data_IF_034708260333
#
_entry.id   IF_034708260333
#
_cell.length_a   1.000
_cell.length_b   1.000
_cell.length_c   1.000
_cell.angle_alpha   90.00
_cell.angle_beta   90.00
_cell.angle_gamma   90.00
#
_symmetry.space_group_name_H-M   'P 1'
#
loop_
_entity.id
_entity.type
_entity.pdbx_description
1 polymer ?
#
# COMPACT_ATOMS: atom_id res chain seq x y z
N UNK A 1 23.71 -3.40 -11.78
CA UNK A 1 22.65 -2.17 -11.41
C UNK A 1 22.18 -1.12 -12.26
N UNK A 2 22.44 -0.86 -13.38
CA UNK A 2 21.95 -0.72 -14.78
C UNK A 2 20.52 -1.45 -15.19
N UNK A 3 20.55 -2.45 -15.16
CA UNK A 3 19.44 -3.23 -15.26
C UNK A 3 18.13 -3.08 -14.47
N UNK A 4 18.88 -3.15 -13.29
CA UNK A 4 17.79 -3.26 -12.09
C UNK A 4 16.77 -1.83 -12.08
N UNK A 5 17.70 -0.85 -12.48
CA UNK A 5 17.02 0.72 -12.29
C UNK A 5 16.45 0.65 -13.84
N UNK A 6 16.55 0.50 -15.07
CA UNK A 6 16.21 -0.18 -16.03
C UNK A 6 14.57 -0.64 -15.74
N UNK A 7 14.25 -1.66 -14.58
CA UNK A 7 12.96 -2.66 -15.09
C UNK A 7 12.15 -1.52 -13.80
N UNK A 8 12.81 -1.15 -12.75
CA UNK A 8 12.01 -0.23 -11.70
C UNK A 8 11.90 0.73 -12.50
N UNK A 9 12.13 1.54 -13.19
CA UNK A 9 11.76 2.83 -13.60
C UNK A 9 10.90 2.41 -15.04
N UNK A 10 10.58 1.28 -15.76
CA UNK A 10 10.11 0.98 -16.50
C UNK A 10 8.47 0.41 -15.82
N UNK A 11 8.66 -0.31 -15.05
CA UNK A 11 7.64 -0.07 -13.82
C UNK A 11 6.89 0.71 -13.19
N UNK A 12 8.01 1.82 -12.79
CA UNK A 12 7.15 3.25 -12.09
C UNK A 12 6.15 3.93 -13.86
N UNK A 13 7.38 3.79 -14.88
CA UNK A 13 5.91 4.55 -15.87
C UNK A 13 4.77 3.56 -15.53
N UNK A 14 4.91 2.10 -15.64
CA UNK A 14 3.97 1.70 -16.00
C UNK A 14 2.41 2.11 -14.82
N UNK A 15 2.81 1.79 -13.78
CA UNK A 15 2.46 2.21 -12.67
C UNK A 15 1.49 4.13 -13.10
N UNK A 16 2.47 4.72 -13.14
CA UNK A 16 1.51 6.24 -13.73
C UNK A 16 0.90 6.06 -14.61
N UNK A 17 1.17 5.39 -15.94
CA UNK A 17 0.10 5.03 -16.70
C UNK A 17 -1.12 4.54 -16.18
N UNK A 18 -0.84 3.48 -14.45
CA UNK A 18 -2.19 2.93 -14.29
C UNK A 18 -3.02 4.35 -13.30
N UNK A 19 -2.62 5.57 -13.36
CA UNK A 19 -2.66 6.51 -12.25
C UNK A 19 -2.17 6.66 -11.46
N UNK A 20 -1.39 5.82 -10.65
CA UNK A 20 -0.99 5.99 -9.15
C UNK A 20 0.63 6.41 -9.91
N UNK A 21 0.53 8.01 -8.73
CA UNK A 21 1.34 8.73 -8.43
C UNK A 21 2.79 8.52 -8.12
N UNK A 22 3.72 7.47 -9.02
CA UNK A 22 4.99 7.37 -8.91
C UNK A 22 5.89 8.57 -9.38
N UNK A 23 5.94 9.41 -8.82
CA UNK A 23 7.08 10.50 -9.39
C UNK A 23 8.23 9.88 -9.69
N UNK A 24 9.48 11.04 -9.70
CA UNK A 24 10.80 10.83 -10.14
C UNK A 24 10.97 10.49 -8.62
N UNK A 25 11.08 11.71 -8.02
CA UNK A 25 11.90 11.04 -6.17
C UNK A 25 11.46 9.58 -5.25
N UNK A 26 10.01 9.25 -5.55
CA UNK A 26 10.26 8.05 -5.29
C UNK A 26 10.40 6.75 -5.73
N UNK A 27 10.86 7.10 -6.99
CA UNK A 27 11.59 6.12 -7.65
C UNK A 27 13.07 6.06 -7.33
N UNK A 28 13.34 7.22 -7.05
CA UNK A 28 14.89 7.47 -6.12
C UNK A 28 14.81 7.02 -5.30
N UNK A 29 13.89 6.75 -4.02
CA UNK A 29 13.75 6.34 -3.04
C UNK A 29 13.55 4.78 -3.05
N UNK A 30 12.61 3.97 -4.14
CA UNK A 30 12.69 2.58 -3.96
C UNK A 30 13.76 2.24 -4.59
N UNK A 31 14.84 2.94 -5.43
CA UNK A 31 16.29 2.29 -5.81
C UNK A 31 17.19 2.30 -4.46
N UNK A 32 17.38 3.57 -3.66
CA UNK A 32 17.78 3.53 -2.43
C UNK A 32 17.58 2.18 -1.33
N UNK A 33 16.20 2.44 -1.41
CA UNK A 33 15.70 1.17 -0.38
C UNK A 33 16.04 0.17 -1.03
N UNK A 34 16.26 -0.66 -2.06
CA UNK A 34 16.60 -1.80 -2.84
C UNK A 34 17.96 -2.44 -3.00
N UNK A 35 18.47 -1.28 -2.54
CA UNK A 35 20.38 -0.97 -2.18
C UNK A 35 20.37 -1.98 -0.80
N UNK A 36 19.27 -1.83 0.32
CA UNK A 36 19.54 -2.62 1.70
C UNK A 36 18.39 -3.81 1.59
N UNK A 37 18.20 -4.37 0.29
CA UNK A 37 17.59 -5.12 0.85
C UNK A 37 18.12 -6.46 -0.85
N UNK A 38 16.83 -7.56 -0.16
CA UNK A 38 17.77 -9.04 -1.37
C UNK A 38 16.21 -8.83 -2.47
N UNK A 39 16.60 -8.02 -3.37
CA UNK A 39 16.12 -7.94 -4.80
C UNK A 39 15.85 -9.46 -5.58
N UNK A 40 16.47 -10.44 -4.91
CA UNK A 40 15.74 -12.08 -5.15
C UNK A 40 15.05 -12.31 -4.61
N UNK A 41 13.94 -11.57 -3.43
CA UNK A 41 12.92 -12.38 -2.88
C UNK A 41 11.51 -10.99 -3.45
N UNK A 42 10.92 -11.86 -3.85
CA UNK A 42 9.91 -10.86 -4.08
C UNK A 42 8.86 -10.32 -3.17
N UNK A 43 8.47 -10.57 -2.24
CA UNK A 43 8.56 -9.95 -0.98
C UNK A 43 8.98 -8.64 -0.58
N UNK A 44 10.63 -8.67 -0.42
CA UNK A 44 10.95 -7.30 -0.08
C UNK A 44 11.03 -6.56 -1.52
N UNK A 45 10.80 -6.61 -2.70
CA UNK A 45 10.63 -5.47 -3.72
C UNK A 45 9.15 -5.52 -3.51
N UNK A 46 8.51 -5.96 -3.53
CA UNK A 46 7.29 -5.70 -3.06
C UNK A 46 6.78 -4.62 -2.30
N UNK A 47 7.08 -4.87 -0.83
CA UNK A 47 7.40 -4.18 0.20
C UNK A 47 7.75 -2.48 -0.17
N UNK A 48 9.02 -2.57 -0.71
CA UNK A 48 9.68 -1.53 -1.01
C UNK A 48 9.26 -0.54 -1.77
N UNK A 49 8.66 -0.95 -2.81
CA UNK A 49 7.97 -0.47 -3.85
C UNK A 49 6.30 0.33 -3.32
N UNK A 50 5.67 -0.58 -2.25
CA UNK A 50 4.25 0.15 -1.88
C UNK A 50 5.03 0.78 -0.75
N UNK A 51 5.66 0.93 -0.12
CA UNK A 51 5.98 1.94 0.73
C UNK A 51 6.51 3.04 -0.22
N UNK A 52 7.34 3.24 -0.92
CA UNK A 52 7.72 4.39 -1.60
C UNK A 52 7.16 4.78 -2.55
N UNK A 53 6.46 3.88 -3.42
CA UNK A 53 5.84 4.42 -4.60
C UNK A 53 4.08 4.97 -4.59
N UNK A 54 3.63 4.34 -3.30
CA UNK A 54 2.19 4.90 -2.94
C UNK A 54 2.25 5.83 -2.28
N UNK A 55 1.51 6.42 -2.65
CA UNK A 55 1.21 8.07 -1.69
C UNK A 55 0.11 8.08 -1.02
N UNK A 56 -1.14 7.31 -1.62
CA UNK A 56 -2.73 7.23 -0.63
C UNK A 56 -2.82 6.21 -1.13
N UNK A 57 -4.26 5.78 -0.17
CA UNK A 57 -4.58 4.45 0.01
C UNK A 57 -5.13 4.14 -1.18
N UNK A 58 -5.76 4.74 -1.84
CA UNK A 58 -6.37 4.36 -3.35
C UNK A 58 -5.29 4.24 -4.61
N UNK A 59 -3.83 4.32 -4.18
CA UNK A 59 -3.02 3.71 -5.05
C UNK A 59 -2.53 2.60 -4.57
N UNK A 60 -2.78 1.45 -3.58
CA UNK A 60 -2.98 0.51 -2.95
C UNK A 60 -3.59 -0.51 -4.15
N UNK A 61 -4.38 -0.31 -4.37
CA UNK A 61 -5.00 -1.55 -5.10
C UNK A 61 -4.98 -1.34 -6.90
N UNK A 62 -3.79 -0.59 -7.16
CA UNK A 62 -3.43 0.14 -8.50
C UNK A 62 -2.06 -0.87 -8.50
N UNK A 63 -1.21 -0.43 -7.28
CA UNK A 63 -0.35 -1.30 -7.67
C UNK A 63 0.09 -2.44 -7.09
N UNK A 64 -0.84 -3.15 -6.62
CA UNK A 64 -1.16 -4.48 -6.38
C UNK A 64 -1.37 -5.42 -7.69
N UNK A 65 -2.27 -5.01 -8.88
CA UNK A 65 -2.57 -5.60 -10.01
C UNK A 65 -1.28 -5.33 -10.60
N UNK A 66 -0.69 -3.84 -10.98
CA UNK A 66 0.30 -3.40 -11.91
C UNK A 66 1.60 -4.13 -11.23
N UNK A 67 1.55 -4.81 -9.90
CA UNK A 67 2.75 -5.79 -9.54
C UNK A 67 2.52 -7.06 -9.74
N UNK A 68 1.45 -6.99 -9.94
CA UNK A 68 1.19 -8.95 -10.33
C UNK A 68 1.54 -8.69 -11.82
N UNK A 69 1.25 -8.06 -12.26
CA UNK A 69 0.95 -7.90 -13.86
C UNK A 69 2.57 -7.81 -14.23
N UNK A 70 3.28 -6.99 -14.42
CA UNK A 70 4.66 -7.19 -14.46
C UNK A 70 5.97 -7.68 -13.42
N UNK A 71 5.31 -8.10 -13.06
CA UNK A 71 6.57 -9.25 -11.97
C UNK A 71 6.03 -11.47 -11.74
N UNK A 72 4.82 -10.91 -12.21
CA UNK A 72 4.24 -12.49 -11.85
C UNK A 72 3.67 -13.28 -13.22
N UNK A 73 4.60 -12.91 -14.33
CA UNK A 73 4.71 -13.66 -15.78
C UNK A 73 2.34 -14.61 -15.41
N UNK A 74 2.68 -15.46 -16.75
CA UNK A 74 1.54 -16.25 -16.96
C UNK A 74 1.11 -17.15 -15.68
N UNK A 75 1.53 -17.18 -14.78
CA UNK A 75 1.07 -17.83 -13.29
C UNK A 75 1.27 -16.70 -12.43
N UNK A 76 1.16 -15.67 -12.36
CA UNK A 76 0.73 -14.75 -11.33
C UNK A 76 0.51 -15.55 -10.25
N UNK A 77 1.26 -16.27 -9.17
CA UNK A 77 0.89 -16.53 -7.72
C UNK A 77 0.52 -15.72 -7.05
N UNK A 78 -0.79 -15.01 -7.14
CA UNK A 78 -1.42 -14.19 -6.37
C UNK A 78 -0.64 -14.42 -4.85
N UNK A 79 -0.06 -13.58 -4.56
CA UNK A 79 0.72 -13.38 -3.06
C UNK A 79 -0.72 -13.00 -2.08
N UNK A 80 -1.30 -14.23 -1.19
CA UNK A 80 -1.98 -14.05 -0.59
C UNK A 80 -1.30 -12.94 0.52
N UNK A 81 -2.49 -11.46 0.26
CA UNK A 81 -1.88 -10.66 1.25
C UNK A 81 -2.38 -11.36 2.27
N UNK A 82 -1.53 -11.62 3.46
CA UNK A 82 -2.10 -12.01 4.58
C UNK A 82 -3.18 -10.84 5.39
N UNK A 83 -4.72 -11.06 4.87
CA UNK A 83 -5.22 -10.14 5.74
C UNK A 83 -5.03 -10.06 7.23
N UNK A 84 -4.30 -8.96 7.56
CA UNK A 84 -4.15 -8.82 9.15
C UNK A 84 -4.97 -8.07 9.46
N UNK A 85 -6.16 -9.01 10.18
CA UNK A 85 -7.02 -8.60 10.68
C UNK A 85 -6.51 -7.63 12.37
N UNK A 86 -6.85 -6.14 12.23
CA UNK A 86 -5.96 -5.70 13.12
C UNK A 86 -7.55 -5.53 14.41
N UNK A 87 -7.53 -6.04 14.73
CA UNK A 87 -8.71 -6.15 16.14
C UNK A 87 -8.10 -4.71 16.82
N UNK A 88 -9.19 -3.38 16.65
CA UNK A 88 -8.76 -2.34 17.07
C UNK A 88 -9.65 -2.56 18.32
N UNK A 89 -9.21 -2.25 20.05
CA UNK A 89 -10.05 -1.89 21.11
C UNK A 89 -9.95 -1.09 20.98
N UNK A 90 -11.73 -0.62 21.18
CA UNK A 90 -12.39 0.57 21.66
C UNK A 90 -12.37 0.01 23.46
N UNK A 91 -12.26 1.55 23.69
CA UNK A 91 -11.92 1.60 25.17
C UNK A 91 -13.58 1.70 25.47
N UNK A 92 -14.40 1.07 26.06
CA UNK A 92 -16.15 0.71 26.25
C UNK A 92 -16.07 1.60 27.56
N UNK A 93 -17.12 2.08 27.81
CA UNK A 93 -17.67 2.23 28.66
C UNK A 93 -18.23 1.00 29.25
N UNK A 94 -18.00 0.66 30.44
CA UNK A 94 -19.11 -0.57 30.83
C UNK A 94 -20.61 -0.53 30.52
N UNK A 95 -20.82 -1.94 30.05
CA UNK A 95 -22.31 -1.88 29.60
C UNK A 95 -22.93 -3.09 28.73
N UNK A 96 -23.63 -4.09 29.46
CA UNK A 96 -23.64 -5.21 29.55
C UNK A 96 -24.28 -5.80 28.24
N UNK A 97 -24.44 -6.72 27.47
CA UNK A 97 -25.35 -7.53 26.73
C UNK A 97 -24.73 -8.47 24.83
N UNK A 98 -24.64 -9.48 25.27
CA UNK A 98 -24.59 -10.50 24.58
C UNK A 98 -25.16 -10.60 23.20
N UNK A 99 -25.02 -10.83 21.74
CA UNK A 99 -25.11 -11.76 21.02
C UNK A 99 -24.69 -11.30 20.15
N UNK A 100 -24.58 -12.34 18.84
CA UNK A 100 -23.49 -12.73 17.51
C UNK A 100 -24.39 -12.42 16.69
N UNK A 101 -24.48 -11.86 15.70
CA UNK A 101 -25.02 -12.04 14.58
C UNK A 101 -24.74 -11.10 13.10
N UNK A 102 -24.08 -12.00 12.11
CA UNK A 102 -24.03 -11.45 10.74
C UNK A 102 -23.62 -10.09 10.27
N UNK A 103 -22.43 -9.93 9.34
CA UNK A 103 -22.24 -9.41 7.82
C UNK A 103 -22.85 -8.06 7.62
N UNK A 104 -22.28 -7.11 7.74
CA UNK A 104 -22.48 -5.86 6.84
C UNK A 104 -20.41 -5.54 6.80
N UNK A 105 -19.88 -5.24 5.62
CA UNK A 105 -19.52 -4.73 5.36
C UNK A 105 -19.28 -3.37 4.93
N UNK A 106 -19.85 -2.39 5.96
CA UNK A 106 -19.46 -0.65 5.94
C UNK A 106 -18.18 -0.33 5.55
N UNK A 107 -17.87 -0.08 4.64
CA UNK A 107 -17.01 0.85 4.25
C UNK A 107 -17.43 2.24 4.48
N UNK A 108 -17.09 2.23 5.61
CA UNK A 108 -17.61 4.10 5.74
C UNK A 108 -16.77 4.45 6.80
N UNK A 109 -15.58 5.37 7.18
CA UNK A 109 -15.37 6.94 6.11
C UNK A 109 -14.56 7.77 6.56
N UNK A 110 -13.65 8.31 5.97
CA UNK A 110 -13.12 9.39 6.15
C UNK A 110 -13.00 9.99 7.58
N UNK A 111 -12.47 10.33 8.52
CA UNK A 111 -12.82 11.00 9.82
C UNK A 111 -13.14 12.43 9.68
N UNK A 112 -14.28 12.72 9.77
CA UNK A 112 -14.78 14.03 9.59
C UNK A 112 -14.45 15.26 11.26
N UNK A 113 -13.63 15.49 11.25
CA UNK A 113 -13.06 15.92 12.53
C UNK A 113 -11.99 16.27 12.26
N UNK A 114 -11.09 17.77 11.87
CA UNK A 114 -10.28 18.45 11.64
C UNK A 114 -10.24 19.61 12.25
N UNK A 115 -10.36 20.21 13.87
CA UNK A 115 -10.34 20.94 14.35
C UNK A 115 -8.57 21.91 14.50
N UNK A 116 -9.09 22.52 13.44
CA UNK A 116 -8.13 23.77 12.82
C UNK A 116 -8.32 24.53 14.04
N UNK A 117 -7.21 24.70 15.26
CA UNK A 117 -7.18 25.59 16.01
C UNK A 117 -6.86 26.99 15.76
N UNK A 118 -7.69 27.91 15.40
CA UNK A 118 -6.59 28.96 14.83
C UNK A 118 -5.96 29.35 16.19
N UNK A 119 -4.78 29.88 16.57
CA UNK A 119 -4.24 30.76 17.64
C UNK A 119 -3.98 32.05 16.46
N UNK A 120 -4.39 33.17 16.21
CA UNK A 120 -4.10 34.55 16.23
C UNK A 120 -3.56 34.91 17.20
N UNK A 121 -1.80 35.41 16.75
CA UNK A 121 -1.24 36.41 17.16
C UNK A 121 -1.20 36.50 18.69
#
# INVERSE_FOLDING_TARGET
MDELAATMTGFARTLRAAGVAADHERTQNLLRALDHLDVAEPAQVYWAGRLTLCATPDDLPRYDRCFAAWFGGEKGRQSRTATTIVTRHATAPDGDGDEQGEGDVRHAAASRSEVLRHRDV
#
